data_IF_762960229071
#
_entry.id   IF_762960229071
#
_cell.length_a   1.000
_cell.length_b   1.000
_cell.length_c   1.000
_cell.angle_alpha   90.00
_cell.angle_beta   90.00
_cell.angle_gamma   90.00
#
_symmetry.space_group_name_H-M   'P 1'
#
loop_
_entity.id
_entity.type
_entity.pdbx_description
1 polymer ?
#
# COMPACT_ATOMS: atom_id res chain seq x y z
N UNK A 1 -35.31 -15.59 6.74
CA UNK A 1 -33.97 -14.91 7.18
C UNK A 1 -32.96 -15.41 6.28
N UNK A 2 -32.44 -16.21 6.15
CA UNK A 2 -31.17 -17.23 6.16
C UNK A 2 -31.22 -16.37 4.10
N UNK A 3 -32.32 -16.51 3.73
CA UNK A 3 -32.22 -16.53 2.04
C UNK A 3 -32.50 -15.24 1.43
N UNK A 4 -32.91 -14.31 2.75
CA UNK A 4 -32.88 -12.99 2.39
C UNK A 4 -31.24 -12.21 2.11
N UNK A 5 -30.56 -12.61 3.10
CA UNK A 5 -29.08 -12.19 3.47
C UNK A 5 -28.43 -12.14 2.42
N UNK A 6 -28.12 -13.60 1.76
CA UNK A 6 -27.69 -14.48 1.04
C UNK A 6 -27.96 -13.66 -0.76
N UNK A 7 -29.36 -12.94 -0.75
CA UNK A 7 -29.54 -12.33 -2.04
C UNK A 7 -29.26 -10.72 -2.08
N UNK A 8 -29.15 -10.05 -0.73
CA UNK A 8 -28.57 -9.05 -0.59
C UNK A 8 -27.06 -9.05 -0.65
N UNK A 9 -26.50 -10.14 -0.74
CA UNK A 9 -25.05 -10.41 -0.56
C UNK A 9 -24.45 -10.50 -2.82
N UNK A 10 -25.01 -11.93 -3.18
CA UNK A 10 -24.81 -11.94 -4.57
C UNK A 10 -25.36 -10.49 -5.18
N UNK A 11 -26.62 -9.91 -4.77
CA UNK A 11 -26.70 -8.26 -5.42
C UNK A 11 -25.48 -7.54 -5.41
N UNK A 12 -25.07 -7.30 -4.34
CA UNK A 12 -23.74 -6.62 -4.29
C UNK A 12 -22.24 -7.42 -4.86
N UNK A 13 -22.34 -8.27 -4.84
CA UNK A 13 -21.02 -9.16 -5.32
C UNK A 13 -21.69 -8.33 -7.23
N UNK A 14 -22.44 -8.88 -7.78
CA UNK A 14 -22.89 -8.80 -9.15
C UNK A 14 -22.85 -6.92 -9.71
N UNK A 15 -23.05 -6.04 -8.57
CA UNK A 15 -23.03 -4.48 -8.73
C UNK A 15 -21.42 -4.21 -8.78
N UNK A 16 -20.75 -4.58 -8.28
CA UNK A 16 -19.13 -4.73 -7.64
C UNK A 16 -18.25 -4.91 -9.38
N UNK A 17 -18.84 -6.42 -9.91
CA UNK A 17 -18.57 -6.54 -11.55
C UNK A 17 -19.41 -5.54 -12.25
N UNK A 18 -19.99 -4.96 -12.08
CA UNK A 18 -20.29 -3.53 -13.17
C UNK A 18 -20.53 -2.27 -13.23
N UNK A 19 -19.21 -2.47 -12.25
CA UNK A 19 -18.38 -0.64 -12.56
C UNK A 19 -18.03 -0.50 -14.34
N UNK A 20 -18.20 -0.62 -14.87
CA UNK A 20 -18.26 0.11 -16.07
C UNK A 20 -18.70 1.32 -16.00
N UNK A 21 -17.75 2.28 -16.19
CA UNK A 21 -18.06 3.64 -15.81
C UNK A 21 -19.50 4.32 -16.20
N UNK A 22 -19.87 5.35 -15.24
CA UNK A 22 -20.86 6.36 -15.09
C UNK A 22 -20.96 7.33 -16.04
N UNK A 23 -19.81 6.94 -17.29
CA UNK A 23 -20.20 7.95 -18.83
C UNK A 23 -20.71 7.33 -20.08
N UNK A 24 -21.52 6.24 -19.86
CA UNK A 24 -22.45 5.73 -21.19
C UNK A 24 -23.51 4.74 -20.90
N UNK A 25 -24.16 5.20 -20.27
CA UNK A 25 -26.15 4.48 -20.96
C UNK A 25 -26.62 5.64 -21.47
N UNK A 26 -26.39 5.56 -23.17
CA UNK A 26 -27.30 6.06 -23.35
C UNK A 26 -28.70 4.64 -23.41
N UNK A 27 -29.90 5.00 -24.01
CA UNK A 27 -31.01 4.31 -23.36
C UNK A 27 -31.02 3.27 -23.99
N UNK A 28 -30.63 2.94 -25.29
CA UNK A 28 -30.62 1.36 -25.81
C UNK A 28 -29.68 0.45 -24.91
N UNK A 29 -28.17 0.84 -24.59
CA UNK A 29 -27.37 -0.31 -23.60
C UNK A 29 -28.28 -0.40 -22.23
N UNK A 30 -28.90 1.07 -21.54
CA UNK A 30 -29.72 0.41 -20.38
C UNK A 30 -31.20 -0.26 -20.68
N UNK A 31 -31.70 -0.60 -21.66
CA UNK A 31 -32.46 -1.59 -22.11
C UNK A 31 -32.09 -3.14 -22.25
N UNK A 32 -30.76 -2.89 -22.63
CA UNK A 32 -30.28 -4.47 -22.64
C UNK A 32 -29.54 -5.30 -21.43
N UNK A 33 -28.86 -3.97 -20.81
CA UNK A 33 -28.97 -4.11 -19.70
C UNK A 33 -29.86 -4.95 -18.38
N UNK A 34 -30.87 -4.23 -18.77
CA UNK A 34 -32.61 -4.83 -18.15
C UNK A 34 -32.65 -6.08 -18.59
N UNK A 35 -32.66 -6.73 -19.68
CA UNK A 35 -32.94 -7.85 -19.80
C UNK A 35 -31.89 -8.59 -19.03
N UNK A 36 -31.10 -8.63 -18.52
CA UNK A 36 -29.78 -9.50 -17.69
C UNK A 36 -30.28 -9.58 -16.52
N UNK A 37 -31.02 -8.56 -15.39
CA UNK A 37 -31.28 -8.55 -14.15
C UNK A 37 -33.23 -9.09 -14.17
N UNK A 38 -33.31 -10.38 -13.98
CA UNK A 38 -35.21 -10.75 -14.26
C UNK A 38 -35.46 -10.38 -12.75
N UNK A 39 -34.79 -9.79 -11.82
CA UNK A 39 -35.41 -9.42 -10.16
C UNK A 39 -35.43 -8.47 -9.94
N UNK A 40 -35.87 -7.63 -11.14
CA UNK A 40 -36.14 -5.78 -10.70
C UNK A 40 -37.70 -5.83 -10.32
N UNK A 41 -38.16 -4.69 -9.15
CA UNK A 41 -39.61 -5.50 -9.49
C UNK A 41 -40.30 -4.16 -10.31
N UNK A 42 -41.72 -5.37 -10.44
CA UNK A 42 -42.51 -5.45 -11.34
C UNK A 42 -43.83 -4.58 -10.84
N UNK A 43 -44.21 -3.49 -11.98
CA UNK A 43 -45.96 -3.32 -11.81
C UNK A 43 -46.92 -4.72 -12.23
N UNK A 44 -47.68 -4.44 -11.61
CA UNK A 44 -48.87 -5.49 -12.30
C UNK A 44 -49.22 -5.69 -13.95
N UNK A 45 -48.62 -4.94 -14.63
CA UNK A 45 -48.81 -4.15 -16.10
C UNK A 45 -47.58 -4.91 -16.63
N UNK A 46 -46.52 -5.54 -15.90
CA UNK A 46 -45.58 -5.86 -16.10
C UNK A 46 -44.18 -4.66 -16.82
N UNK A 47 -44.34 -3.70 -16.95
CA UNK A 47 -43.65 -2.47 -16.46
C UNK A 47 -42.61 -2.53 -15.05
N UNK A 48 -41.39 -1.93 -15.05
CA UNK A 48 -40.72 -1.66 -13.98
C UNK A 48 -41.13 -0.54 -13.18
N UNK A 49 -40.73 -1.06 -11.90
CA UNK A 49 -41.69 -0.13 -10.61
C UNK A 49 -40.42 0.33 -10.33
N UNK A 50 -39.95 1.73 -10.80
CA UNK A 50 -38.79 2.80 -10.67
C UNK A 50 -38.92 3.47 -9.56
N UNK A 51 -39.82 3.47 -8.45
CA UNK A 51 -40.42 4.24 -7.46
C UNK A 51 -39.59 3.10 -6.21
N UNK A 52 -39.87 2.12 -6.37
CA UNK A 52 -39.29 1.11 -5.59
C UNK A 52 -37.90 -0.04 -5.75
N UNK A 53 -37.65 0.46 -7.41
CA UNK A 53 -35.98 0.35 -7.47
C UNK A 53 -35.63 1.69 -7.54
N UNK A 54 -35.56 2.72 -7.45
CA UNK A 54 -35.06 3.94 -6.40
C UNK A 54 -34.73 3.60 -4.72
N UNK A 55 -35.76 2.79 -4.03
CA UNK A 55 -35.84 2.76 -2.37
C UNK A 55 -34.69 1.65 -2.55
N UNK A 56 -34.89 0.55 -3.48
CA UNK A 56 -33.72 -0.82 -3.37
C UNK A 56 -32.62 -0.12 -3.66
N UNK A 57 -32.40 0.91 -4.61
CA UNK A 57 -30.80 1.47 -4.75
C UNK A 57 -30.96 2.38 -3.68
N UNK A 58 -31.54 3.07 -3.00
CA UNK A 58 -31.15 3.98 -2.21
C UNK A 58 -30.55 3.43 -1.04
N UNK A 59 -30.84 1.95 -0.81
CA UNK A 59 -31.11 0.97 0.21
C UNK A 59 -29.39 0.56 0.40
N UNK A 60 -29.15 0.00 -1.04
CA UNK A 60 -28.16 -0.49 -1.88
C UNK A 60 -26.97 0.53 -1.16
N UNK A 61 -27.31 1.73 -1.72
CA UNK A 61 -26.18 3.09 -1.32
C UNK A 61 -26.14 2.69 -0.09
N UNK A 62 -27.03 2.80 1.14
CA UNK A 62 -26.77 3.07 2.36
C UNK A 62 -26.17 1.55 2.94
N UNK A 63 -26.41 0.74 2.17
CA UNK A 63 -25.42 -0.65 2.20
C UNK A 63 -23.94 -0.56 1.36
N UNK A 64 -23.22 0.23 0.46
CA UNK A 64 -22.61 0.75 0.15
C UNK A 64 -21.65 1.33 1.01
N UNK A 65 -22.54 2.66 2.05
CA UNK A 65 -21.04 3.09 2.70
C UNK A 65 -20.98 2.19 3.84
N UNK A 66 -21.45 0.90 3.96
CA UNK A 66 -20.85 -0.18 5.08
C UNK A 66 -20.88 -1.50 3.90
N UNK A 67 -19.25 -1.55 3.40
CA UNK A 67 -18.91 -2.38 3.20
C UNK A 67 -18.60 -3.99 4.41
N UNK A 68 -19.53 -4.67 3.85
CA UNK A 68 -18.90 -6.06 4.80
C UNK A 68 -17.32 -6.18 4.73
N UNK A 69 -16.83 -6.34 6.23
CA UNK A 69 -15.41 -6.46 6.15
C UNK A 69 -14.62 -7.72 5.62
N UNK A 70 -15.62 -8.64 5.48
CA UNK A 70 -15.49 -9.58 4.31
C UNK A 70 -15.05 -9.32 2.87
N UNK A 71 -15.69 -8.49 2.15
CA UNK A 71 -15.29 -8.03 1.03
C UNK A 71 -14.21 -7.17 0.86
N UNK A 72 -13.83 -5.86 2.28
CA UNK A 72 -12.35 -5.42 2.31
C UNK A 72 -11.42 -6.39 2.54
N UNK A 73 -11.76 -7.89 2.88
CA UNK A 73 -10.66 -8.33 3.32
C UNK A 73 -10.49 -9.41 1.90
N UNK A 74 -11.31 -9.78 1.17
CA UNK A 74 -11.24 -10.58 -0.08
C UNK A 74 -10.74 -9.72 -1.31
N UNK A 75 -10.99 -7.96 -1.01
CA UNK A 75 -10.17 -6.95 -2.24
C UNK A 75 -8.99 -6.90 -1.84
N UNK A 76 -8.75 -7.21 -0.95
CA UNK A 76 -7.02 -6.83 -0.45
C UNK A 76 -6.03 -8.22 -0.76
N UNK A 77 -6.75 -9.15 0.25
CA UNK A 77 -6.25 -10.35 -0.21
C UNK A 77 -6.03 -10.73 -1.23
N UNK A 78 -6.77 -10.46 -2.45
CA UNK A 78 -6.68 -10.46 -4.43
C UNK A 78 -5.88 -9.51 -4.55
N UNK A 79 -6.00 -8.20 -4.65
CA UNK A 79 -4.47 -6.79 -4.90
C UNK A 79 -3.58 -7.36 -4.52
N UNK A 80 -3.15 -7.81 -3.47
CA UNK A 80 -2.10 -7.71 -2.71
C UNK A 80 -1.46 -9.33 -2.60
N UNK A 81 -2.30 -10.30 -3.48
CA UNK A 81 -1.44 -11.28 -4.39
C UNK A 81 -1.72 -12.72 -3.42
N UNK A 82 -2.05 -12.36 -2.03
CA UNK A 82 -2.76 -13.70 -0.93
C UNK A 82 -3.65 -15.00 -1.75
N UNK A 83 -4.48 -14.41 -2.20
CA UNK A 83 -5.56 -15.85 -3.23
C UNK A 83 -5.56 -15.22 -4.21
N UNK A 84 -5.79 -15.90 -5.36
CA UNK A 84 -6.19 -16.08 -6.69
C UNK A 84 -7.85 -16.07 -7.08
N UNK A 85 -8.01 -15.35 -7.65
CA UNK A 85 -9.89 -14.70 -8.45
C UNK A 85 -10.38 -15.89 -8.70
N UNK A 86 -9.72 -16.99 -8.68
CA UNK A 86 -10.82 -18.18 -9.53
C UNK A 86 -11.66 -18.45 -8.59
N UNK A 87 -12.04 -18.57 -7.47
CA UNK A 87 -12.78 -19.04 -6.55
C UNK A 87 -14.12 -18.12 -5.96
N UNK A 88 -14.57 -17.11 -6.84
CA UNK A 88 -15.71 -16.33 -6.24
C UNK A 88 -17.23 -16.69 -6.33
N UNK A 89 -17.67 -17.87 -7.06
CA UNK A 89 -18.32 -18.47 -7.21
C UNK A 89 -19.32 -19.07 -6.04
N UNK A 90 -18.74 -19.08 -4.70
CA UNK A 90 -19.21 -20.02 -3.25
C UNK A 90 -20.68 -19.11 -2.69
N UNK A 91 -21.07 -19.86 -2.27
CA UNK A 91 -22.78 -19.18 -1.80
C UNK A 91 -23.08 -19.15 -0.71
N UNK A 92 -22.06 -19.51 0.38
CA UNK A 92 -22.12 -19.26 1.72
C UNK A 92 -20.70 -19.09 2.53
N UNK A 93 -21.41 -18.27 3.20
CA UNK A 93 -20.32 -17.21 4.63
C UNK A 93 -19.02 -18.10 4.97
N UNK A 94 -19.46 -19.61 5.49
CA UNK A 94 -18.49 -20.66 6.41
C UNK A 94 -17.79 -21.14 4.56
N UNK A 95 -18.03 -21.23 3.71
CA UNK A 95 -17.34 -21.50 2.74
C UNK A 95 -16.23 -20.30 2.26
N UNK A 96 -16.23 -19.23 1.81
CA UNK A 96 -15.76 -17.86 2.00
C UNK A 96 -14.96 -17.97 3.34
N UNK A 97 -15.50 -18.08 4.44
CA UNK A 97 -14.22 -17.85 5.44
C UNK A 97 -13.14 -18.80 5.57
N UNK A 98 -13.71 -20.21 5.08
CA UNK A 98 -12.57 -21.67 4.97
C UNK A 98 -11.59 -20.97 3.79
N UNK A 99 -12.14 -20.21 2.37
CA UNK A 99 -11.38 -19.84 1.44
C UNK A 99 -10.38 -18.95 1.82
N UNK A 100 -10.75 -17.79 2.68
CA UNK A 100 -9.77 -16.55 3.20
C UNK A 100 -9.08 -16.58 3.99
N UNK A 101 -9.13 -17.87 4.97
CA UNK A 101 -8.35 -18.51 6.16
C UNK A 101 -6.62 -18.33 5.70
N UNK A 102 -6.36 -18.79 4.63
CA UNK A 102 -4.78 -19.32 4.20
C UNK A 102 -4.08 -17.93 4.05
N UNK A 103 -4.86 -16.94 3.57
CA UNK A 103 -4.85 -15.93 2.83
C UNK A 103 -4.17 -14.73 4.11
N UNK A 104 -5.81 -14.87 5.13
CA UNK A 104 -5.71 -14.18 6.48
C UNK A 104 -4.64 -14.87 7.34
N UNK A 105 -4.23 -16.04 7.41
CA UNK A 105 -2.62 -16.56 8.28
C UNK A 105 -1.93 -15.56 7.67
N UNK A 106 -1.42 -15.99 6.44
CA UNK A 106 -0.53 -15.57 5.98
C UNK A 106 -0.32 -13.68 6.08
N UNK A 107 -1.26 -13.06 6.02
CA UNK A 107 -1.16 -11.44 6.29
C UNK A 107 -0.40 -11.37 7.95
N UNK A 108 -1.50 -12.08 8.74
CA UNK A 108 -1.25 -11.77 9.89
C UNK A 108 0.78 -12.45 10.23
N UNK A 109 1.24 -13.58 9.69
CA UNK A 109 2.41 -13.87 9.67
C UNK A 109 3.36 -12.60 9.18
N UNK A 110 2.84 -12.59 8.24
CA UNK A 110 3.59 -11.56 7.29
C UNK A 110 3.85 -10.01 8.47
N UNK A 111 2.93 -9.37 9.29
CA UNK A 111 3.16 -8.04 9.34
C UNK A 111 2.92 -8.05 11.34
N UNK A 112 3.18 -9.57 11.65
CA UNK A 112 3.55 -9.67 13.08
C UNK A 112 1.86 -9.71 13.99
N UNK A 113 1.29 -9.59 13.19
CA UNK A 113 -0.60 -9.82 14.16
C UNK A 113 -0.69 -11.00 14.42
N UNK A 114 -0.95 -11.52 15.72
CA UNK A 114 -1.97 -12.68 16.16
C UNK A 114 -2.31 -13.54 15.20
N UNK A 115 -1.81 -14.96 14.57
CA UNK A 115 -2.31 -15.70 14.08
C UNK A 115 -2.97 -16.46 13.89
N UNK A 116 -4.44 -16.08 14.66
CA UNK A 116 -5.86 -16.69 14.37
C UNK A 116 -6.38 -17.25 13.20
N UNK A 117 -6.35 -16.29 12.07
CA UNK A 117 -6.88 -17.27 10.91
C UNK A 117 -7.99 -16.93 10.73
N UNK A 118 -8.66 -15.77 11.18
CA UNK A 118 -9.79 -15.06 11.15
C UNK A 118 -9.61 -13.59 10.97
N UNK A 119 -10.64 -13.61 10.38
CA UNK A 119 -11.06 -11.92 10.27
C UNK A 119 -11.57 -11.21 11.40
N UNK A 120 -10.64 -10.87 12.26
CA UNK A 120 -10.74 -10.31 13.71
C UNK A 120 -10.37 -8.83 13.60
N UNK A 121 -10.69 -8.45 14.31
CA UNK A 121 -11.05 -6.46 14.39
C UNK A 121 -9.51 -6.24 14.48
N UNK A 122 -7.97 -6.86 15.07
CA UNK A 122 -6.68 -6.30 14.59
C UNK A 122 -6.45 -6.55 13.12
N UNK A 123 -7.15 -8.11 12.45
CA UNK A 123 -7.06 -7.98 11.04
C UNK A 123 -7.51 -7.47 10.32
N UNK A 124 -9.29 -6.39 10.22
CA UNK A 124 -9.77 -5.52 9.77
C UNK A 124 -9.19 -4.00 9.95
N UNK A 125 -8.75 -3.77 11.14
CA UNK A 125 -7.81 -2.47 11.25
C UNK A 125 -6.70 -2.34 10.71
N UNK A 126 -6.04 -3.46 10.75
CA UNK A 126 -4.44 -3.50 9.42
C UNK A 126 -5.04 -3.91 8.00
N UNK A 127 -5.79 -4.42 7.66
CA UNK A 127 -6.01 -4.54 6.08
C UNK A 127 -6.90 -2.83 5.51
N UNK A 128 -7.51 -2.14 6.47
CA UNK A 128 -7.94 -1.39 6.27
C UNK A 128 -7.16 -0.05 6.12
N UNK A 129 -5.79 0.17 6.82
CA UNK A 129 -4.69 1.29 6.44
C UNK A 129 -3.84 1.29 5.45
N UNK A 130 -3.92 2.90 4.94
CA UNK A 130 -3.44 3.03 4.25
C UNK A 130 -2.05 2.75 3.23
N UNK A 131 -2.32 2.24 1.98
CA UNK A 131 -0.52 1.58 1.92
C UNK A 131 -0.62 1.69 0.16
N UNK A 132 0.83 1.09 -0.24
CA UNK A 132 1.41 0.64 -1.14
C UNK A 132 -0.40 -0.31 -2.32
N UNK A 133 0.03 0.19 -3.32
CA UNK A 133 -0.52 -0.87 -4.58
C UNK A 133 0.19 -1.83 -5.03
N UNK A 134 1.54 -2.00 -4.84
CA UNK A 134 2.62 -3.02 -5.82
C UNK A 134 2.06 -4.16 -4.54
N UNK A 135 1.74 -5.71 -5.38
CA UNK A 135 1.65 -7.04 -4.55
C UNK A 135 2.97 -7.22 -3.71
N UNK A 136 2.17 -7.93 -2.86
CA UNK A 136 3.21 -8.23 -1.17
C UNK A 136 3.40 -9.55 -2.19
N UNK A 137 2.56 -10.66 -2.72
CA UNK A 137 2.92 -11.48 -3.32
C UNK A 137 3.02 -11.87 -4.93
N UNK A 138 3.70 -12.21 -5.49
CA UNK A 138 4.07 -12.16 -6.92
C UNK A 138 3.94 -13.72 -7.29
N UNK A 139 2.97 -14.49 -8.39
CA UNK A 139 3.47 -15.75 -8.90
C UNK A 139 3.25 -16.59 -7.56
N UNK A 140 3.07 -16.31 -6.35
CA UNK A 140 2.68 -17.12 -5.28
C UNK A 140 4.42 -17.14 -4.31
N UNK A 141 5.67 -16.19 -5.17
CA UNK A 141 6.22 -15.62 -4.17
C UNK A 141 6.34 -14.90 -3.17
N UNK A 142 6.20 -14.57 -2.01
CA UNK A 142 6.52 -13.42 -0.94
C UNK A 142 7.57 -12.77 -1.40
N UNK A 143 7.42 -11.50 -1.66
CA UNK A 143 8.48 -10.86 -2.55
C UNK A 143 9.18 -9.97 -0.84
N UNK A 144 8.25 -10.06 0.36
CA UNK A 144 9.33 -9.14 1.10
C UNK A 144 10.24 -10.08 2.16
N UNK A 145 9.87 -11.41 1.81
CA UNK A 145 11.07 -12.44 2.67
C UNK A 145 12.16 -12.72 1.59
N UNK A 146 11.50 -12.85 0.06
CA UNK A 146 12.97 -13.72 -0.99
C UNK A 146 13.25 -12.27 -1.57
N UNK A 147 13.53 -11.68 -1.09
CA UNK A 147 13.68 -9.71 -1.42
C UNK A 147 14.74 -10.01 -2.46
N UNK A 148 16.16 -11.07 -2.44
CA UNK A 148 16.84 -11.64 -3.55
C UNK A 148 16.90 -12.76 -3.37
N UNK A 149 16.17 -13.41 -4.95
CA UNK A 149 16.24 -14.73 -5.21
C UNK A 149 17.27 -14.27 -5.46
N UNK A 150 19.07 -14.84 -4.66
CA UNK A 150 20.03 -14.81 -4.78
C UNK A 150 20.83 -15.42 -6.58
N UNK A 151 20.15 -15.82 -7.22
CA UNK A 151 20.03 -16.59 -8.33
C UNK A 151 19.47 -15.56 -9.58
N UNK A 152 18.98 -14.92 -9.58
CA UNK A 152 18.69 -13.59 -10.58
C UNK A 152 18.92 -12.28 -10.18
N UNK A 153 19.99 -11.92 -10.77
CA UNK A 153 20.36 -10.46 -10.37
C UNK A 153 19.30 -9.30 -11.02
N UNK A 154 18.98 -8.31 -10.15
CA UNK A 154 18.27 -7.12 -10.53
C UNK A 154 18.61 -6.79 -12.26
N UNK A 155 17.39 -6.88 -12.93
CA UNK A 155 17.48 -6.64 -14.21
C UNK A 155 17.12 -5.07 -14.31
N UNK A 156 17.75 -3.72 -14.69
CA UNK A 156 17.35 -2.69 -14.64
C UNK A 156 16.27 -2.54 -16.03
N UNK A 157 15.05 -1.72 -15.86
CA UNK A 157 14.35 -1.77 -16.88
C UNK A 157 14.54 -0.61 -17.61
N UNK A 158 15.34 0.31 -17.32
CA UNK A 158 15.91 1.19 -18.42
C UNK A 158 17.18 0.19 -19.10
N UNK A 159 17.82 0.78 -20.21
CA UNK A 159 18.42 0.78 -21.00
C UNK A 159 20.29 0.79 -19.97
N UNK A 160 20.68 -0.72 -20.23
CA UNK A 160 21.96 -1.16 -19.32
C UNK A 160 22.54 0.02 -19.24
N UNK A 161 22.66 0.81 -19.48
CA UNK A 161 24.44 1.65 -19.40
C UNK A 161 23.47 3.30 -18.82
N UNK A 162 22.56 3.16 -19.16
CA UNK A 162 21.53 4.36 -19.03
C UNK A 162 21.60 4.86 -17.33
N UNK A 163 22.61 6.03 -16.98
CA UNK A 163 22.62 6.59 -14.91
C UNK A 163 21.51 7.78 -15.07
N UNK A 164 21.26 8.88 -16.16
CA UNK A 164 20.23 9.51 -15.70
C UNK A 164 19.01 9.13 -16.59
N UNK A 165 18.16 8.94 -15.59
CA UNK A 165 17.10 8.77 -15.72
C UNK A 165 16.14 10.00 -15.41
N UNK A 166 15.11 10.69 -16.75
CA UNK A 166 14.02 11.52 -16.92
C UNK A 166 12.91 11.21 -16.33
N UNK A 167 12.43 11.96 -15.55
CA UNK A 167 11.21 11.95 -14.89
C UNK A 167 10.40 13.30 -15.61
N UNK A 168 9.09 13.46 -15.00
CA UNK A 168 8.10 14.35 -15.60
C UNK A 168 6.13 13.98 -15.18
N UNK A 169 5.98 14.77 -14.51
CA UNK A 169 4.79 15.20 -13.99
C UNK A 169 3.12 15.10 -15.20
N UNK A 170 2.48 14.82 -15.19
CA UNK A 170 1.39 14.84 -16.23
C UNK A 170 0.71 16.24 -16.23
N UNK A 171 0.54 16.89 -17.66
CA UNK A 171 1.15 18.20 -17.63
C UNK A 171 -0.48 18.56 -17.21
N UNK A 172 -2.03 17.92 -17.25
CA UNK A 172 -3.26 18.04 -16.90
C UNK A 172 -2.86 18.26 -15.03
N UNK A 173 -2.25 17.35 -14.15
CA UNK A 173 -2.30 17.70 -13.03
C UNK A 173 -1.96 18.94 -12.23
N UNK A 174 -1.31 19.31 -13.15
CA UNK A 174 -0.80 20.94 -12.74
C UNK A 174 -0.15 21.22 -11.23
N UNK A 175 1.51 20.47 -11.15
CA UNK A 175 1.35 19.93 -9.99
C UNK A 175 2.38 21.44 -9.60
N UNK A 176 2.12 22.03 -8.53
CA UNK A 176 2.92 22.94 -8.00
C UNK A 176 4.23 22.56 -7.37
N UNK A 177 4.80 24.05 -7.74
CA UNK A 177 6.15 23.87 -7.82
C UNK A 177 7.10 23.13 -6.60
N UNK A 178 6.35 23.41 -4.56
CA UNK A 178 6.20 23.03 -3.77
C UNK A 178 6.41 21.29 -3.98
N UNK A 179 5.41 20.96 -4.66
CA UNK A 179 5.30 19.74 -4.30
C UNK A 179 6.18 18.99 -5.56
N UNK A 180 6.92 19.92 -6.78
CA UNK A 180 7.77 19.15 -7.44
C UNK A 180 9.19 19.42 -7.00
N UNK A 181 9.77 19.99 -5.88
CA UNK A 181 10.79 20.25 -5.15
C UNK A 181 10.91 19.03 -3.83
N UNK A 182 9.33 18.67 -3.61
CA UNK A 182 9.58 17.30 -2.70
C UNK A 182 9.66 16.22 -3.80
N UNK A 183 9.54 16.11 -4.84
CA UNK A 183 10.43 14.77 -6.06
C UNK A 183 11.39 15.07 -5.87
N UNK A 184 11.98 16.23 -6.46
CA UNK A 184 13.42 16.40 -6.48
C UNK A 184 14.28 15.77 -5.03
N UNK A 185 13.69 16.40 -4.22
CA UNK A 185 14.49 15.71 -2.76
C UNK A 185 14.32 14.39 -2.55
N UNK A 186 13.48 13.85 -2.99
CA UNK A 186 13.22 12.41 -3.28
C UNK A 186 14.12 11.44 -3.72
N UNK A 187 14.23 11.53 -5.23
CA UNK A 187 14.84 11.62 -6.22
C UNK A 187 16.46 11.65 -5.80
N UNK A 188 16.87 13.09 -5.40
CA UNK A 188 18.11 12.94 -5.13
C UNK A 188 18.61 12.11 -3.78
N UNK A 189 17.65 11.69 -2.56
CA UNK A 189 18.19 10.69 -1.70
C UNK A 189 18.41 9.28 -2.44
N UNK A 190 17.74 8.78 -3.15
CA UNK A 190 17.82 7.75 -3.99
C UNK A 190 19.07 8.15 -4.71
N UNK A 191 18.83 9.42 -5.66
CA UNK A 191 20.59 8.91 -6.19
C UNK A 191 21.96 9.04 -5.29
N UNK A 192 21.87 9.90 -3.99
CA UNK A 192 23.03 9.59 -3.20
C UNK A 192 23.33 8.50 -2.38
N UNK A 193 22.58 7.11 -2.50
CA UNK A 193 22.75 5.86 -2.35
C UNK A 193 22.70 4.93 -3.47
N UNK A 194 22.65 5.33 -4.89
CA UNK A 194 22.55 4.83 -6.15
C UNK A 194 23.63 5.61 -7.05
N UNK A 195 24.08 4.79 -8.02
CA UNK A 195 25.04 5.48 -9.01
C UNK A 195 24.04 6.02 -10.25
N UNK A 196 22.56 6.36 -10.04
CA UNK A 196 21.85 7.00 -10.46
C UNK A 196 21.67 8.65 -10.49
N UNK A 197 21.25 9.10 -11.32
CA UNK A 197 20.80 10.45 -11.11
C UNK A 197 19.10 10.82 -11.60
N UNK A 198 18.68 11.37 -11.76
CA UNK A 198 17.02 11.97 -11.97
C UNK A 198 17.60 13.36 -12.17
N UNK A 199 16.64 13.57 -13.27
CA UNK A 199 16.34 14.87 -14.27
C UNK A 199 14.75 15.11 -14.45
N UNK A 200 14.08 16.41 -13.77
CA UNK A 200 12.77 16.61 -14.22
C UNK A 200 12.90 17.23 -15.52
N UNK A 201 11.80 16.69 -16.89
CA UNK A 201 11.33 17.25 -18.00
C UNK A 201 10.15 17.75 -17.98
N UNK A 202 10.23 18.47 -19.07
CA UNK A 202 8.67 18.59 -19.51
C UNK A 202 7.78 17.34 -20.63
N UNK A 203 8.68 17.05 -20.81
CA UNK A 203 8.49 15.84 -22.36
C UNK A 203 7.88 14.70 -21.62
N UNK A 204 6.39 14.80 -20.92
CA UNK A 204 6.04 13.81 -20.44
C UNK A 204 6.26 12.43 -21.05
N UNK A 205 5.71 12.26 -22.33
CA UNK A 205 5.22 11.09 -22.85
C UNK A 205 7.13 11.15 -23.99
N UNK A 206 8.24 11.38 -22.97
CA UNK A 206 9.39 11.30 -23.28
C UNK A 206 10.55 11.08 -22.35
N UNK A 207 9.82 10.95 -21.06
CA UNK A 207 10.35 10.81 -19.61
C UNK A 207 10.68 9.10 -19.73
N UNK A 208 11.41 8.77 -18.75
CA UNK A 208 11.95 7.31 -18.32
C UNK A 208 10.23 6.91 -17.07
N UNK A 209 10.29 8.41 -16.22
CA UNK A 209 9.28 8.47 -15.23
C UNK A 209 8.92 8.82 -15.95
N UNK A 210 7.46 8.36 -16.16
CA UNK A 210 6.20 9.04 -15.81
C UNK A 210 5.36 9.24 -14.52
N UNK A 211 4.67 10.51 -14.10
CA UNK A 211 4.29 10.80 -12.86
C UNK A 211 3.11 11.06 -13.02
N UNK A 212 2.14 10.34 -12.17
CA UNK A 212 0.18 10.97 -12.75
C UNK A 212 -0.56 10.73 -10.78
N UNK A 213 -1.08 12.46 -11.09
CA UNK A 213 -1.72 11.69 -10.18
C UNK A 213 -3.21 11.66 -10.94
N UNK A 214 -3.63 10.48 -9.50
CA UNK A 214 -5.02 10.00 -10.21
C UNK A 214 -6.29 10.97 -9.18
N UNK A 215 -7.08 11.51 -9.49
CA UNK A 215 -7.96 11.81 -8.86
C UNK A 215 -8.80 10.11 -7.84
N UNK A 216 -9.07 10.42 -7.03
CA UNK A 216 -9.53 9.69 -5.79
C UNK A 216 -11.03 9.42 -5.75
N UNK A 217 -11.34 8.18 -6.52
CA UNK A 217 -12.82 8.11 -6.43
C UNK A 217 -14.13 7.75 -5.71
N UNK A 218 -13.69 9.28 -4.15
CA UNK A 218 -14.60 9.54 -3.24
C UNK A 218 -14.57 8.46 -2.16
N UNK A 219 -14.09 7.11 -2.41
CA UNK A 219 -14.26 5.76 -1.16
C UNK A 219 -12.91 6.22 -0.97
N UNK A 220 -12.59 6.69 0.20
CA UNK A 220 -10.87 7.13 0.91
C UNK A 220 -10.23 5.45 0.31
N UNK A 221 -9.43 5.81 -0.36
CA UNK A 221 -8.50 4.76 -1.31
C UNK A 221 -7.88 4.17 -0.32
N UNK A 222 -8.46 2.99 0.21
CA UNK A 222 -6.66 2.76 1.18
C UNK A 222 -5.18 2.56 0.20
N UNK A 223 -5.81 2.57 -0.96
CA UNK A 223 -4.48 2.29 -1.98
C UNK A 223 -3.95 3.99 -2.15
N UNK A 224 -2.95 4.74 -1.88
CA UNK A 224 -2.46 6.07 -1.81
C UNK A 224 -1.48 6.18 -2.69
N UNK A 225 -1.34 5.06 -4.11
CA UNK A 225 -0.30 5.12 -5.32
C UNK A 225 0.28 3.85 -5.35
N UNK A 226 1.22 3.74 -6.46
CA UNK A 226 1.94 2.55 -6.78
C UNK A 226 2.75 2.72 -7.78
N UNK A 227 3.34 1.91 -8.83
CA UNK A 227 4.63 1.51 -9.15
C UNK A 227 4.20 0.46 -10.25
N UNK A 228 4.16 0.91 -11.58
CA UNK A 228 4.26 -0.18 -12.68
C UNK A 228 5.65 0.22 -13.80
N UNK A 229 5.93 -1.18 -14.20
CA UNK A 229 7.58 -1.12 -14.74
C UNK A 229 6.73 -1.92 -15.86
N UNK A 230 7.25 -1.54 -17.32
CA UNK A 230 7.47 -1.83 -18.93
C UNK A 230 8.73 -1.95 -19.42
N UNK A 231 9.21 -3.60 -19.11
CA UNK A 231 10.67 -3.75 -19.71
C UNK A 231 10.47 -3.36 -20.95
N UNK A 232 9.01 -3.78 -21.77
CA UNK A 232 9.52 -3.82 -23.30
C UNK A 232 9.63 -1.98 -24.09
N UNK A 233 9.47 -1.51 -22.91
CA UNK A 233 8.98 0.25 -23.33
C UNK A 233 10.11 0.79 -22.52
N UNK A 234 10.44 0.06 -21.85
CA UNK A 234 11.38 0.74 -20.70
C UNK A 234 11.01 2.32 -20.10
N UNK A 235 10.35 1.92 -19.46
CA UNK A 235 9.07 2.73 -18.70
C UNK A 235 8.64 2.32 -17.13
N UNK A 236 8.75 3.16 -15.98
CA UNK A 236 8.62 3.01 -14.82
C UNK A 236 7.76 3.89 -14.55
N UNK A 237 6.32 3.91 -14.39
CA UNK A 237 5.71 4.71 -13.94
C UNK A 237 4.92 4.85 -12.54
N UNK A 238 5.14 5.94 -12.46
CA UNK A 238 4.52 6.36 -10.80
C UNK A 238 3.12 6.61 -10.76
N UNK A 239 2.30 6.55 -10.11
CA UNK A 239 1.10 6.59 -9.76
C UNK A 239 0.35 6.92 -8.28
N UNK A 240 -0.25 8.17 -8.50
CA UNK A 240 -0.46 8.76 -6.43
C UNK A 240 -1.98 8.93 -6.57
N UNK A 241 -2.53 8.33 -5.49
CA UNK A 241 -3.98 9.10 -5.15
C UNK A 241 -3.67 9.97 -3.88
N UNK A 242 -5.28 10.93 -4.31
CA UNK A 242 -5.18 11.55 -2.76
C UNK A 242 -4.25 12.21 -1.85
N UNK A 243 -3.88 12.87 -2.03
CA UNK A 243 -2.22 13.10 -1.48
C UNK A 243 -2.69 13.69 0.02
N UNK A 244 -3.75 13.95 0.36
CA UNK A 244 -3.78 14.47 1.26
C UNK A 244 -4.29 13.79 2.61
N UNK A 245 -4.36 12.22 2.68
CA UNK A 245 -4.27 11.31 3.48
C UNK A 245 -3.44 10.69 4.26
N UNK A 246 -2.28 10.90 3.64
CA UNK A 246 -0.75 10.22 4.11
C UNK A 246 0.35 11.33 3.78
N UNK A 247 1.14 11.04 4.13
CA UNK A 247 2.91 12.18 3.65
C UNK A 247 3.45 11.53 2.95
N UNK A 248 3.22 12.75 1.87
CA UNK A 248 3.36 12.51 0.45
C UNK A 248 4.97 12.23 0.10
N UNK A 249 5.79 12.59 0.79
CA UNK A 249 6.88 12.45 0.65
C UNK A 249 7.36 10.86 1.09
N UNK A 250 6.51 10.23 1.68
CA UNK A 250 6.76 8.65 2.27
C UNK A 250 6.63 8.24 1.48
N UNK A 251 5.23 8.60 0.86
CA UNK A 251 4.81 7.56 -0.54
C UNK A 251 5.67 7.97 -1.83
N UNK A 252 6.02 9.28 -2.17
CA UNK A 252 6.76 9.68 -3.34
C UNK A 252 8.32 8.19 -2.36
N UNK A 253 8.89 8.71 -1.99
CA UNK A 253 10.13 7.91 -1.40
C UNK A 253 10.00 6.16 -1.62
N UNK A 254 8.94 5.84 -1.14
CA UNK A 254 8.46 4.04 -1.44
C UNK A 254 8.11 3.82 -2.61
N UNK A 255 7.24 4.96 -3.58
CA UNK A 255 7.63 4.75 -5.04
C UNK A 255 8.62 4.29 -5.59
N UNK A 256 9.76 5.50 -5.38
CA UNK A 256 10.95 5.39 -6.04
C UNK A 256 11.42 4.35 -5.77
N UNK A 257 11.71 3.60 -4.35
CA UNK A 257 12.21 2.47 -4.11
C UNK A 257 11.70 1.37 -5.00
N UNK A 258 10.70 1.11 -5.78
CA UNK A 258 9.91 0.52 -6.27
C UNK A 258 10.86 0.26 -7.73
N UNK A 259 10.68 1.75 -8.58
CA UNK A 259 11.36 1.81 -9.57
C UNK A 259 12.92 1.22 -9.87
N UNK A 260 13.30 1.51 -8.52
CA UNK A 260 14.92 1.09 -8.02
C UNK A 260 15.23 -0.72 -8.05
N UNK A 261 14.18 -1.45 -7.78
CA UNK A 261 13.88 -2.52 -8.24
C UNK A 261 13.59 -3.01 -6.42
N UNK A 262 13.46 -2.47 -5.42
CA UNK A 262 12.98 -2.43 -4.31
C UNK A 262 11.79 -3.39 -3.98
N UNK A 263 11.77 -4.71 -3.40
CA UNK A 263 9.90 -4.62 -2.95
C UNK A 263 9.83 -4.68 -1.58
N UNK A 264 8.78 -4.75 -1.10
CA UNK A 264 8.10 -4.50 0.29
C UNK A 264 9.27 -4.76 1.37
N UNK A 265 9.17 -4.16 2.50
CA UNK A 265 9.82 -4.78 4.05
C UNK A 265 8.61 -5.46 4.84
N UNK A 266 9.40 -6.20 5.55
CA UNK A 266 8.73 -6.29 6.65
C UNK A 266 8.98 -5.46 7.96
N UNK A 267 10.06 -4.80 7.73
CA UNK A 267 10.64 -3.52 8.47
C UNK A 267 9.84 -2.56 9.02
N UNK A 268 9.28 -2.10 10.24
CA UNK A 268 7.75 -1.32 9.95
C UNK A 268 8.24 -0.24 9.92
N UNK A 269 9.97 0.26 10.17
CA UNK A 269 10.34 1.92 9.95
C UNK A 269 11.10 1.86 8.38
N UNK A 270 11.31 1.05 7.83
CA UNK A 270 11.91 1.12 6.13
C UNK A 270 10.84 1.54 5.79
N UNK A 271 11.50 2.78 4.75
CA UNK A 271 10.58 3.22 3.68
C UNK A 271 9.84 1.96 2.68
N UNK A 272 10.62 1.25 2.64
CA UNK A 272 9.79 0.09 1.38
C UNK A 272 8.46 -0.77 2.68
N UNK A 273 8.07 -0.05 3.94
CA UNK A 273 7.38 -0.83 4.39
C UNK A 273 5.86 -0.43 3.89
N UNK A 274 4.75 -1.68 3.23
CA UNK A 274 3.89 -0.97 2.47
C UNK A 274 2.82 -0.65 3.12
N UNK A 275 2.31 -0.32 4.45
CA UNK A 275 1.83 0.67 4.75
C UNK A 275 2.05 2.16 5.44
N UNK A 276 1.24 3.03 4.95
CA UNK A 276 1.46 4.18 5.17
C UNK A 276 1.41 4.59 6.78
N UNK A 277 2.02 4.62 7.38
CA UNK A 277 1.92 5.31 8.68
C UNK A 277 1.40 6.84 8.80
N UNK A 278 1.22 7.40 9.59
CA UNK A 278 0.81 8.47 9.99
C UNK A 278 2.43 9.13 10.64
N UNK A 279 2.79 8.33 11.26
CA UNK A 279 4.05 8.74 12.06
C UNK A 279 5.41 8.79 10.98
N UNK A 280 5.78 9.95 10.17
CA UNK A 280 6.93 10.36 8.90
C UNK A 280 8.14 9.65 9.04
N UNK A 281 7.65 8.95 7.76
CA UNK A 281 9.13 8.16 7.27
C UNK A 281 9.73 8.88 6.44
N UNK A 282 10.85 9.71 6.34
CA UNK A 282 11.40 9.71 5.51
C UNK A 282 12.76 9.73 5.09
N UNK A 283 13.62 8.93 6.29
CA UNK A 283 14.43 8.62 6.23
C UNK A 283 15.02 7.04 6.25
N UNK A 284 16.24 7.17 4.91
CA UNK A 284 16.03 5.51 4.44
C UNK A 284 16.80 4.89 5.77
N UNK A 285 16.42 3.54 6.36
CA UNK A 285 17.43 2.81 7.40
C UNK A 285 18.07 2.02 7.08
N UNK A 286 18.36 1.42 7.85
CA UNK A 286 19.78 0.43 7.67
C UNK A 286 19.03 -0.94 6.51
N UNK A 287 17.61 -1.03 6.71
CA UNK A 287 17.17 -1.87 5.72
C UNK A 287 16.97 -1.81 4.34
N UNK A 288 16.56 -0.10 4.20
CA UNK A 288 16.65 0.25 2.51
C UNK A 288 18.16 0.42 2.29
N UNK A 289 19.06 0.74 3.23
CA UNK A 289 20.43 0.62 2.38
C UNK A 289 21.02 -0.40 2.61
N UNK A 290 20.85 -1.89 3.26
CA UNK A 290 21.30 -2.64 3.10
C UNK A 290 20.79 -3.44 1.31
N UNK A 291 19.52 -2.93 0.94
CA UNK A 291 18.53 -3.67 0.45
C UNK A 291 19.02 -3.18 -1.04
N UNK A 292 19.51 -1.92 -1.27
CA UNK A 292 19.95 -0.82 -2.32
C UNK A 292 21.14 -1.49 -3.07
N UNK A 293 21.66 -1.25 -1.57
CA UNK A 293 23.25 -1.62 -1.88
C UNK A 293 23.36 -3.23 -2.62
N UNK A 294 22.91 -4.33 -2.16
CA UNK A 294 22.92 -5.38 -3.27
C UNK A 294 22.53 -5.18 -4.44
N UNK A 295 21.06 -4.07 -4.96
CA UNK A 295 21.02 -4.34 -6.41
C UNK A 295 22.51 -3.40 -6.59
N UNK A 296 22.81 -2.00 -6.24
CA UNK A 296 23.30 -0.87 -6.96
C UNK A 296 24.97 -1.54 -6.79
N UNK A 297 25.57 -2.23 -5.50
CA UNK A 297 26.54 -2.14 -4.77
C UNK A 297 26.82 -1.35 -3.38
N UNK A 298 28.10 -1.26 -3.26
CA UNK A 298 28.79 0.11 -2.34
C UNK A 298 29.07 1.18 -2.75
N UNK A 299 28.55 2.34 -2.89
CA UNK A 299 29.52 3.69 -3.22
C UNK A 299 30.39 3.63 -2.36
N UNK A 300 31.90 4.21 -2.35
CA UNK A 300 32.80 3.81 -1.35
C UNK A 300 32.53 5.62 -0.97
N UNK A 301 32.03 6.28 -1.25
CA UNK A 301 31.43 7.74 -0.80
C UNK A 301 30.32 7.73 0.32
N UNK A 302 29.50 6.81 0.08
CA UNK A 302 28.41 6.91 0.97
C UNK A 302 28.94 5.82 2.01
N UNK A 303 29.98 4.88 1.94
CA UNK A 303 30.48 4.34 3.05
C UNK A 303 31.18 5.22 4.25
N UNK A 304 31.49 6.43 3.82
CA UNK A 304 32.28 7.24 5.05
C UNK A 304 30.76 7.44 5.75
N UNK A 305 29.61 7.79 5.14
CA UNK A 305 28.80 8.97 6.25
C UNK A 305 27.92 7.62 6.68
N UNK A 306 27.60 6.30 6.44
CA UNK A 306 27.50 5.14 7.40
C UNK A 306 28.33 4.95 8.14
N UNK A 307 29.11 4.67 8.30
CA UNK A 307 30.01 4.74 9.65
C UNK A 307 30.05 5.76 10.71
N UNK A 308 30.29 7.19 10.22
CA UNK A 308 29.80 8.18 11.33
C UNK A 308 28.27 8.21 11.16
N UNK A 309 27.34 7.60 10.93
CA UNK A 309 26.09 7.18 11.14
C UNK A 309 25.91 6.64 12.38
N UNK A 310 26.45 5.03 12.02
CA UNK A 310 26.50 4.12 13.13
C UNK A 310 27.35 4.30 14.13
N UNK A 311 28.43 4.96 14.13
CA UNK A 311 29.04 5.33 15.46
C UNK A 311 28.65 6.40 16.00
N UNK A 312 27.29 7.29 16.11
CA UNK A 312 26.76 8.23 16.44
C UNK A 312 25.71 7.28 16.92
N UNK A 313 24.93 6.43 16.28
CA UNK A 313 23.89 5.77 17.36
C UNK A 313 24.28 4.51 17.76
N UNK A 314 25.29 4.57 17.87
CA UNK A 314 26.09 3.54 18.76
C UNK A 314 26.72 4.09 19.80
N UNK A 315 27.13 5.84 19.83
CA UNK A 315 27.29 6.83 21.39
C UNK A 315 26.31 7.01 21.66
N UNK A 316 25.09 7.22 20.83
CA UNK A 316 23.94 7.86 21.60
C UNK A 316 23.08 6.49 22.62
N UNK A 317 23.10 5.47 22.01
CA UNK A 317 22.60 3.79 22.80
C UNK A 317 23.49 3.97 24.17
N UNK A 318 24.74 3.93 23.68
CA UNK A 318 25.85 3.83 25.12
C UNK A 318 25.39 4.97 25.99
N UNK A 319 25.49 6.57 25.62
CA UNK A 319 24.58 6.98 26.41
C UNK A 319 22.90 7.01 27.14
N UNK A 320 22.42 6.54 26.41
CA UNK A 320 21.01 6.29 26.97
C UNK A 320 21.13 5.03 28.19
N UNK A 321 21.71 4.12 27.73
CA UNK A 321 22.07 3.28 28.44
C UNK A 321 22.98 3.43 29.42
N UNK A 322 24.16 4.92 30.09
CA UNK A 322 24.06 4.89 30.78
C UNK A 322 23.67 5.98 32.05
N UNK A 323 22.64 6.70 30.94
CA UNK A 323 21.59 7.23 31.62
C UNK A 323 20.30 6.42 32.56
N UNK A 324 20.42 5.62 31.59
CA UNK A 324 19.11 4.57 32.52
C UNK A 324 19.97 3.94 33.86
N UNK A 325 21.07 3.26 33.57
CA UNK A 325 21.87 2.80 34.63
C UNK A 325 22.09 4.29 35.90
N UNK A 326 22.71 5.10 35.42
CA UNK A 326 22.49 6.30 36.46
C UNK A 326 21.06 6.76 37.05
N UNK A 327 20.09 6.44 36.07
CA UNK A 327 18.73 7.08 36.90
C UNK A 327 18.19 5.80 37.82
N UNK A 328 18.39 4.30 37.79
CA UNK A 328 18.52 3.36 38.65
C UNK A 328 19.29 3.23 39.41
N UNK A 329 20.48 3.73 39.67
CA UNK A 329 21.41 3.82 40.93
C UNK A 329 20.84 5.09 41.61
N UNK A 330 20.68 6.08 40.78
CA UNK A 330 19.99 6.88 41.91
C UNK A 330 18.86 6.92 42.53
N UNK A 331 17.89 6.30 41.81
CA UNK A 331 16.48 5.58 42.94
C UNK A 331 16.70 4.42 43.61
N UNK A 332 17.71 3.54 43.72
CA UNK A 332 17.98 2.85 44.54
C UNK A 332 18.85 3.65 45.70
N UNK A 333 20.09 4.50 45.43
CA UNK A 333 19.90 5.34 46.40
C UNK A 333 19.15 5.94 47.31
N UNK A 334 18.27 6.35 47.13
CA UNK A 334 17.12 7.19 47.58
C UNK A 334 16.03 6.58 48.22
N UNK A 335 15.94 5.41 47.53
CA UNK A 335 15.37 4.17 48.58
C UNK A 335 15.78 3.65 49.42
N UNK A 336 16.73 3.63 49.78
CA UNK A 336 18.03 3.23 50.54
C UNK A 336 17.82 4.15 51.99
N UNK A 337 18.28 5.69 51.62
CA UNK A 337 18.31 6.69 52.52
C UNK A 337 16.70 6.74 53.53
N UNK A 338 15.71 6.93 52.59
CA UNK A 338 14.42 6.81 52.82
C UNK A 338 14.14 5.84 53.75
N UNK A 339 14.57 4.63 53.82
CA UNK A 339 14.41 3.35 54.88
C UNK A 339 15.31 3.43 56.41
N UNK A 340 16.51 4.21 56.08
CA UNK A 340 17.31 4.65 57.10
C UNK A 340 16.54 5.93 58.22
N UNK A 341 15.79 6.62 57.18
CA UNK A 341 15.20 7.75 58.29
C UNK A 341 13.97 7.09 58.89
N UNK A 342 13.53 6.00 58.30
CA UNK A 342 12.42 5.12 59.81
C UNK A 342 12.51 4.84 60.49
N UNK A 343 14.12 4.08 60.82
CA UNK A 343 14.64 3.51 62.03
C UNK A 343 15.64 4.04 62.68
N UNK A 344 14.84 5.57 63.04
CA UNK A 344 15.90 6.58 64.38
C UNK A 344 14.60 7.07 65.60
#
# INVERSE_FOLDING_TARGET
MRTQKTFSFLLLLSFLFAHVSESAISSETAANFIKEFPLLPKLPNGGIDYEKATELLKKTNELINDVPDYIKALQYLQSEGYINSSFLNSNSQDELETYLQPGIRKIQQNFNLPVTGKLDQNTINFITKPRCDVPDIVNGTNTMTNFVNKTASFKPWWNNDKKNLMYAFHPENRVPDNIKSLFQDAFNRWSNVTKLNFTETMMFNHSDIPIVFLKSNGNGTRVVGGTRISYSANVGLVYLYGANIVDLESVVMHQIGHLLGLSHSLVEEAIMYPIMLPEKKIELVNDDLQRIQQIYGVDKSSSSNLVKSSANHQHSTFLNLILVLGLTSGLLVTRLLDVCVFFR
#
